data_IF_111252840287
#
_entry.id   IF_111252840287
#
_cell.length_a   1.000
_cell.length_b   1.000
_cell.length_c   1.000
_cell.angle_alpha   90.00
_cell.angle_beta   90.00
_cell.angle_gamma   90.00
#
_symmetry.space_group_name_H-M   'P 1'
#
loop_
_entity.id
_entity.type
_entity.pdbx_description
1 polymer ?
#
# COMPACT_ATOMS: atom_id res chain seq x y z
N UNK A 1 -38.41 48.85 -3.02
CA UNK A 1 -39.98 48.41 -2.86
C UNK A 1 -39.08 47.20 -1.48
N UNK A 2 -38.81 47.76 -0.19
CA UNK A 2 -39.10 47.20 1.04
C UNK A 2 -40.00 46.92 1.79
N UNK A 3 -39.84 45.60 1.92
CA UNK A 3 -41.28 45.39 2.96
C UNK A 3 -40.93 45.38 4.41
N UNK A 4 -41.47 46.37 5.66
CA UNK A 4 -40.62 46.09 6.67
C UNK A 4 -41.79 45.31 7.21
N UNK A 5 -41.12 44.27 8.14
CA UNK A 5 -41.90 43.00 8.90
C UNK A 5 -42.24 43.87 10.36
N UNK A 6 -43.19 44.53 10.72
CA UNK A 6 -43.82 44.88 12.09
C UNK A 6 -43.96 43.17 12.97
N UNK A 7 -42.84 43.40 14.07
CA UNK A 7 -42.98 42.25 15.16
C UNK A 7 -44.24 42.33 15.77
N UNK A 8 -45.29 42.18 15.87
CA UNK A 8 -46.30 42.81 17.36
C UNK A 8 -46.68 41.71 17.79
N UNK A 9 -46.25 42.01 19.64
CA UNK A 9 -46.24 41.22 20.40
C UNK A 9 -47.78 40.17 20.56
N UNK A 10 -47.82 38.81 20.33
CA UNK A 10 -48.70 37.96 20.83
C UNK A 10 -49.14 37.86 22.21
N UNK A 11 -48.61 38.50 23.43
CA UNK A 11 -49.32 38.67 24.60
C UNK A 11 -49.28 40.13 25.35
N UNK A 12 -49.82 40.24 26.23
CA UNK A 12 -50.44 41.43 26.82
C UNK A 12 -49.24 41.76 27.82
N UNK A 13 -49.07 40.70 28.34
CA UNK A 13 -48.02 40.70 29.27
C UNK A 13 -46.91 39.62 29.28
N UNK A 14 -45.62 39.99 30.04
CA UNK A 14 -44.28 38.71 29.49
C UNK A 14 -43.82 38.80 31.02
N UNK A 15 -44.23 37.36 31.78
CA UNK A 15 -43.78 36.98 33.09
C UNK A 15 -42.18 36.56 32.50
N UNK A 16 -41.14 36.71 33.45
CA UNK A 16 -39.95 36.14 33.33
C UNK A 16 -39.71 35.06 34.17
N UNK A 17 -40.88 34.07 34.40
CA UNK A 17 -40.60 32.48 35.09
C UNK A 17 -39.46 32.02 35.32
N UNK A 18 -38.70 32.49 34.29
CA UNK A 18 -36.84 31.55 34.34
C UNK A 18 -36.41 32.35 35.48
N UNK A 19 -36.24 34.21 35.92
CA UNK A 19 -35.31 34.91 35.99
C UNK A 19 -36.05 34.57 38.01
N UNK A 20 -37.07 34.86 37.60
CA UNK A 20 -37.85 34.82 39.29
C UNK A 20 -37.48 33.52 39.82
N UNK A 21 -37.49 32.17 39.28
CA UNK A 21 -36.75 30.95 40.16
C UNK A 21 -35.42 30.79 40.06
N UNK A 22 -34.76 31.65 39.19
CA UNK A 22 -33.09 31.78 39.68
C UNK A 22 -32.72 33.18 40.72
N UNK A 23 -33.51 33.98 40.65
CA UNK A 23 -33.17 35.14 42.34
C UNK A 23 -33.67 34.25 43.31
N UNK A 24 -34.34 33.27 43.32
CA UNK A 24 -35.33 32.48 44.63
C UNK A 24 -33.53 31.61 45.06
N UNK A 25 -33.48 30.85 44.06
CA UNK A 25 -32.06 29.73 44.54
C UNK A 25 -31.06 31.20 44.97
N UNK A 26 -30.41 31.89 44.44
CA UNK A 26 -29.54 32.94 44.77
C UNK A 26 -29.53 33.55 46.27
N UNK A 27 -31.25 33.69 46.62
CA UNK A 27 -31.38 33.84 47.50
C UNK A 27 -31.48 33.01 48.67
N UNK A 28 -31.10 31.76 48.94
CA UNK A 28 -30.82 30.39 49.39
C UNK A 28 -32.39 29.65 49.26
N UNK A 29 -33.57 30.00 49.04
CA UNK A 29 -34.40 29.37 48.63
C UNK A 29 -34.47 28.29 47.68
N UNK A 30 -33.40 27.30 47.33
CA UNK A 30 -33.51 26.42 46.71
C UNK A 30 -34.59 25.46 46.51
N UNK A 31 -35.04 25.09 47.90
CA UNK A 31 -36.23 24.26 48.37
C UNK A 31 -37.33 24.94 48.04
N UNK A 32 -37.50 25.89 47.49
CA UNK A 32 -38.99 26.25 47.34
C UNK A 32 -39.14 26.21 45.63
N UNK A 33 -38.38 25.78 44.64
CA UNK A 33 -38.29 25.59 43.41
C UNK A 33 -38.21 24.13 43.20
N UNK A 34 -39.39 23.68 42.60
CA UNK A 34 -39.61 21.94 42.00
C UNK A 34 -37.80 21.38 41.51
N UNK A 35 -37.95 20.29 41.69
CA UNK A 35 -37.14 19.28 41.49
C UNK A 35 -36.85 19.32 39.70
N UNK A 36 -38.23 19.18 39.17
CA UNK A 36 -37.81 19.30 37.62
C UNK A 36 -37.72 20.43 36.97
N UNK A 37 -38.01 21.81 37.37
CA UNK A 37 -37.49 22.95 37.22
C UNK A 37 -35.97 23.60 37.45
N UNK A 38 -35.70 22.48 38.46
CA UNK A 38 -34.11 22.61 38.62
C UNK A 38 -33.18 22.01 37.55
N UNK A 39 -33.65 21.20 37.07
CA UNK A 39 -33.48 20.11 36.39
C UNK A 39 -33.34 20.90 34.59
N UNK A 40 -34.29 21.42 34.66
CA UNK A 40 -34.40 22.28 33.32
C UNK A 40 -33.51 23.24 33.49
N UNK A 41 -33.22 24.24 34.21
CA UNK A 41 -32.17 24.58 34.64
C UNK A 41 -31.21 24.68 34.48
N UNK A 42 -30.55 23.47 34.99
CA UNK A 42 -29.32 22.48 34.89
C UNK A 42 -29.09 22.01 33.39
N UNK A 43 -30.07 21.74 32.70
CA UNK A 43 -29.89 21.52 31.28
C UNK A 43 -29.27 22.95 30.63
N UNK A 44 -30.12 23.63 30.81
CA UNK A 44 -29.83 25.44 29.83
C UNK A 44 -28.51 25.73 30.86
N UNK A 45 -27.86 25.50 31.29
CA UNK A 45 -26.38 25.72 32.10
C UNK A 45 -26.69 26.95 32.93
N UNK A 46 -28.03 27.12 33.65
CA UNK A 46 -28.25 28.25 34.55
C UNK A 46 -28.23 27.91 35.88
N UNK A 47 -28.13 26.70 36.31
CA UNK A 47 -27.88 26.67 37.38
C UNK A 47 -26.81 25.38 37.71
N UNK A 48 -26.10 25.04 38.54
CA UNK A 48 -24.79 24.30 38.59
C UNK A 48 -24.98 23.29 40.35
N UNK A 49 -24.83 22.28 40.69
CA UNK A 49 -24.88 21.78 41.81
C UNK A 49 -23.42 21.67 41.92
N UNK A 50 -22.93 22.25 43.33
CA UNK A 50 -21.41 22.15 43.39
C UNK A 50 -21.74 21.23 44.69
N UNK A 51 -20.85 19.18 44.36
CA UNK A 51 -21.13 18.40 45.40
C UNK A 51 -19.66 18.55 46.07
N UNK A 52 -19.57 19.18 47.62
CA UNK A 52 -18.40 18.80 48.60
C UNK A 52 -18.45 17.22 49.21
N UNK A 53 -17.41 16.98 48.35
CA UNK A 53 -17.31 14.99 49.47
C UNK A 53 -15.86 15.70 50.81
N UNK A 54 -17.16 15.50 51.51
CA UNK A 54 -16.14 14.92 52.98
C UNK A 54 -15.83 13.93 53.45
N UNK A 55 -14.63 13.39 54.08
CA UNK A 55 -14.25 12.43 54.54
C UNK A 55 -14.14 12.34 55.80
N UNK A 56 -14.79 11.50 56.46
CA UNK A 56 -14.51 11.48 57.75
C UNK A 56 -13.58 9.89 57.89
N UNK A 57 -12.40 9.71 58.03
CA UNK A 57 -11.02 8.74 57.89
C UNK A 57 -10.93 8.14 59.90
N UNK A 58 -11.55 6.93 59.94
CA UNK A 58 -10.95 6.76 61.02
C UNK A 58 -10.15 5.04 60.73
N UNK A 59 -9.38 4.83 61.96
CA UNK A 59 -8.58 3.98 62.21
C UNK A 59 -9.06 2.54 62.02
N UNK A 60 -8.73 1.74 60.72
CA UNK A 60 -9.44 0.38 60.84
C UNK A 60 -8.23 0.12 61.39
N UNK A 61 -8.51 -1.82 61.30
CA UNK A 61 -7.81 -2.70 61.62
C UNK A 61 -6.22 -3.11 61.42
N UNK A 62 -6.17 -2.49 60.01
CA UNK A 62 -5.20 -2.89 59.43
C UNK A 62 -3.72 -1.46 59.68
N UNK A 63 -4.76 -0.36 60.40
CA UNK A 63 -3.58 0.76 60.91
C UNK A 63 -2.64 0.60 61.61
N UNK A 64 -1.41 0.77 60.92
CA UNK A 64 0.00 0.84 61.02
C UNK A 64 0.99 1.82 61.17
N UNK A 65 1.61 1.98 62.21
CA UNK A 65 2.47 3.54 62.06
C UNK A 65 3.72 3.25 60.93
N UNK A 66 3.92 1.41 61.38
CA UNK A 66 5.46 1.11 60.04
C UNK A 66 4.74 0.56 59.12
N UNK A 67 5.33 1.06 57.76
CA UNK A 67 5.30 0.53 56.55
C UNK A 67 5.80 -0.79 56.73
N UNK A 68 5.21 -1.96 56.39
CA UNK A 68 5.93 -3.46 55.82
C UNK A 68 6.30 -3.07 54.86
N UNK A 69 7.26 -3.26 54.14
CA UNK A 69 7.95 -3.00 52.79
C UNK A 69 7.43 -4.69 52.37
N UNK A 70 6.84 -4.67 51.33
CA UNK A 70 6.23 -6.07 50.52
C UNK A 70 7.36 -6.75 49.43
N UNK A 71 7.26 -7.55 49.48
CA UNK A 71 8.66 -8.13 48.44
C UNK A 71 7.67 -7.77 46.96
N UNK A 72 8.60 -7.59 45.89
CA UNK A 72 8.05 -7.21 44.78
C UNK A 72 8.07 -8.88 43.96
N UNK A 73 9.61 -9.61 43.43
CA UNK A 73 9.73 -10.78 42.82
C UNK A 73 10.35 -11.58 44.24
N UNK A 74 9.85 -12.99 43.37
CA UNK A 74 10.01 -14.41 44.25
C UNK A 74 12.14 -14.13 43.75
N UNK A 75 12.59 -14.19 44.89
CA UNK A 75 13.66 -14.96 44.61
C UNK A 75 14.10 -16.50 44.32
N UNK A 76 15.47 -16.88 43.56
CA UNK A 76 15.82 -18.49 43.90
C UNK A 76 16.39 -18.29 45.54
N UNK A 77 17.03 -17.74 46.46
CA UNK A 77 16.94 -17.80 47.57
C UNK A 77 16.00 -17.78 48.39
N UNK A 78 14.60 -17.33 48.28
CA UNK A 78 13.17 -17.40 48.82
C UNK A 78 12.86 -18.70 48.89
N UNK A 79 13.11 -19.17 47.24
CA UNK A 79 12.60 -20.50 46.98
C UNK A 79 13.37 -21.91 47.64
N UNK A 80 14.65 -21.45 47.70
CA UNK A 80 15.64 -22.35 48.32
C UNK A 80 14.93 -22.65 49.94
N UNK A 81 15.44 -21.65 50.36
CA UNK A 81 15.07 -21.66 51.82
C UNK A 81 13.48 -21.48 52.77
N UNK A 82 12.80 -21.44 51.73
CA UNK A 82 11.23 -21.64 52.21
C UNK A 82 10.50 -20.09 52.41
N UNK A 83 11.17 -19.19 52.77
CA UNK A 83 10.92 -17.77 53.26
C UNK A 83 9.71 -17.37 52.53
N UNK A 84 9.57 -17.42 51.52
CA UNK A 84 8.68 -17.13 50.84
C UNK A 84 7.07 -17.36 51.44
N UNK A 85 7.34 -18.31 51.89
CA UNK A 85 6.15 -18.59 52.64
C UNK A 85 5.37 -17.38 53.31
N UNK A 86 6.40 -16.96 54.22
CA UNK A 86 6.30 -15.36 55.48
C UNK A 86 6.18 -14.38 54.85
N UNK A 87 6.84 -14.19 53.89
CA UNK A 87 6.52 -12.74 53.31
C UNK A 87 5.28 -12.55 52.78
N UNK A 88 4.84 -11.17 52.71
CA UNK A 88 3.96 -10.35 52.12
C UNK A 88 4.28 -10.39 50.80
N UNK A 89 3.70 -10.10 49.97
CA UNK A 89 4.31 -10.13 48.24
C UNK A 89 3.42 -9.19 48.03
N UNK A 90 3.55 -7.73 47.37
CA UNK A 90 2.87 -6.74 46.64
C UNK A 90 1.90 -7.56 45.55
N UNK A 91 1.00 -6.90 45.51
CA UNK A 91 0.12 -7.32 44.35
C UNK A 91 0.17 -7.40 43.07
N UNK A 92 0.28 -7.71 42.56
CA UNK A 92 0.98 -7.89 40.61
C UNK A 92 -0.54 -7.11 40.02
N UNK A 93 -0.30 -5.66 39.11
CA UNK A 93 -0.85 -4.83 38.58
C UNK A 93 -1.09 -5.53 37.24
N UNK A 94 -2.03 -6.42 37.12
CA UNK A 94 -2.77 -7.06 35.98
C UNK A 94 -3.35 -6.11 34.78
N UNK A 95 -3.51 -4.83 35.39
CA UNK A 95 -4.50 -3.86 34.70
C UNK A 95 -3.05 -3.06 33.92
N UNK A 96 -2.08 -3.38 34.23
CA UNK A 96 -0.84 -2.87 33.26
C UNK A 96 -0.30 -3.79 32.01
N UNK A 97 0.14 -3.13 30.94
CA UNK A 97 0.67 -3.99 29.66
C UNK A 97 2.38 -4.28 30.23
N UNK A 98 2.46 -6.06 30.20
CA UNK A 98 3.82 -6.09 30.69
C UNK A 98 5.05 -5.51 29.50
N UNK A 99 6.39 -5.82 29.96
CA UNK A 99 7.34 -5.34 29.29
C UNK A 99 7.63 -5.81 27.77
N UNK A 100 7.24 -5.65 26.69
CA UNK A 100 7.41 -6.11 25.34
C UNK A 100 9.57 -7.01 25.24
N UNK A 101 9.11 -7.83 25.25
CA UNK A 101 10.80 -8.67 25.09
C UNK A 101 11.52 -7.40 23.80
N UNK A 102 12.47 -7.50 23.85
CA UNK A 102 13.69 -7.49 22.81
C UNK A 102 13.23 -8.75 21.54
N UNK A 103 12.84 -8.41 20.13
CA UNK A 103 13.24 -9.03 19.39
C UNK A 103 13.66 -8.55 18.06
N UNK A 104 13.95 -9.29 17.11
CA UNK A 104 14.27 -8.71 15.46
C UNK A 104 12.97 -8.47 14.60
N UNK A 105 12.84 -7.27 14.08
CA UNK A 105 11.86 -6.56 13.28
C UNK A 105 11.81 -6.59 11.74
N UNK A 106 11.17 -7.10 10.71
CA UNK A 106 10.93 -7.14 9.55
C UNK A 106 10.40 -5.96 9.02
N UNK A 107 10.85 -5.31 8.15
CA UNK A 107 10.39 -4.20 7.36
C UNK A 107 8.87 -4.61 6.87
N UNK A 108 7.72 -3.58 6.71
CA UNK A 108 6.30 -4.05 6.87
C UNK A 108 6.41 -4.42 5.27
N UNK A 109 7.12 -3.50 4.46
CA UNK A 109 6.97 -3.45 2.77
C UNK A 109 8.20 -4.87 2.49
N UNK A 110 8.62 -5.58 3.29
CA UNK A 110 9.32 -6.74 2.88
C UNK A 110 8.80 -7.98 3.36
N UNK A 111 7.94 -7.79 4.50
CA UNK A 111 6.69 -8.83 5.03
C UNK A 111 6.06 -9.07 3.60
N UNK A 112 5.08 -7.92 3.06
CA UNK A 112 4.29 -7.81 2.12
C UNK A 112 5.33 -8.53 1.18
N UNK A 113 6.00 -8.16 0.36
CA UNK A 113 7.15 -8.58 -0.50
C UNK A 113 6.91 -10.28 -0.60
N UNK A 114 7.40 -10.84 0.83
CA UNK A 114 7.42 -12.26 1.25
C UNK A 114 5.85 -13.11 0.83
N UNK A 115 4.61 -12.58 1.13
CA UNK A 115 3.70 -12.95 0.89
C UNK A 115 2.90 -12.79 -0.63
N UNK A 116 3.64 -11.72 -1.36
CA UNK A 116 3.39 -11.97 -2.81
C UNK A 116 4.19 -13.11 -3.77
N UNK A 117 5.43 -12.81 -3.20
CA UNK A 117 6.33 -13.81 -3.86
C UNK A 117 5.51 -15.55 -3.27
N UNK A 118 4.90 -15.76 -2.45
CA UNK A 118 4.59 -17.17 -2.47
C UNK A 118 3.39 -17.01 -2.99
N UNK A 119 2.77 -16.31 -2.87
CA UNK A 119 1.26 -16.56 -4.10
C UNK A 119 1.92 -16.56 -5.38
N UNK A 120 3.02 -16.01 -5.81
CA UNK A 120 2.86 -16.61 -7.46
C UNK A 120 3.88 -18.02 -7.25
N UNK A 121 4.50 -18.46 -5.91
CA UNK A 121 4.96 -19.75 -6.26
C UNK A 121 3.80 -21.08 -6.27
N UNK A 122 2.74 -20.60 -5.16
CA UNK A 122 1.77 -21.43 -5.22
C UNK A 122 0.77 -21.77 -6.69
N UNK A 123 0.72 -20.17 -7.05
CA UNK A 123 0.42 -20.54 -8.68
C UNK A 123 0.98 -21.31 -9.75
N UNK A 124 2.58 -21.66 -9.31
CA UNK A 124 3.06 -22.39 -10.08
C UNK A 124 4.23 -21.48 -11.13
N UNK A 125 4.22 -20.05 -10.79
CA UNK A 125 5.11 -19.19 -10.98
C UNK A 125 6.92 -19.49 -10.97
N UNK A 126 7.62 -19.48 -11.56
CA UNK A 126 8.93 -19.01 -11.49
C UNK A 126 9.46 -17.81 -11.37
N UNK A 127 10.36 -17.85 -10.17
CA UNK A 127 11.24 -16.25 -10.12
C UNK A 127 11.81 -16.19 -11.10
N UNK A 128 11.77 -14.73 -11.90
CA UNK A 128 12.81 -14.13 -12.52
C UNK A 128 13.69 -13.60 -12.08
N UNK A 129 15.29 -13.53 -12.35
CA UNK A 129 16.59 -12.64 -11.87
C UNK A 129 16.32 -11.45 -12.39
N UNK A 130 16.35 -10.41 -11.52
CA UNK A 130 16.51 -8.83 -11.48
C UNK A 130 17.43 -8.18 -11.65
N UNK A 131 18.88 -8.91 -11.47
CA UNK A 131 19.67 -8.15 -10.83
C UNK A 131 20.92 -7.63 -11.75
N UNK A 132 19.96 -6.50 -12.18
CA UNK A 132 20.57 -5.45 -12.97
C UNK A 132 19.27 -4.08 -12.66
N UNK A 133 19.80 -2.85 -12.36
CA UNK A 133 19.35 -1.74 -12.15
C UNK A 133 19.70 -0.99 -12.93
N UNK A 134 20.58 -0.93 -14.13
CA UNK A 134 21.17 -0.30 -15.07
C UNK A 134 20.31 -1.51 -16.34
N UNK A 135 20.00 -0.95 -17.17
CA UNK A 135 19.10 -1.21 -18.10
C UNK A 135 19.65 -0.63 -19.66
N UNK A 136 19.89 -1.23 -20.50
CA UNK A 136 19.90 -0.06 -21.71
C UNK A 136 18.50 0.21 -22.53
N UNK A 137 18.16 1.27 -23.18
CA UNK A 137 17.28 1.45 -23.78
C UNK A 137 16.83 0.52 -24.58
N UNK A 138 17.60 -0.49 -25.33
CA UNK A 138 16.65 -1.01 -26.25
C UNK A 138 16.27 -2.38 -25.88
N UNK A 139 16.46 -2.70 -23.95
CA UNK A 139 15.86 -3.71 -23.73
C UNK A 139 14.79 -3.22 -22.49
N UNK A 140 14.71 -1.68 -22.24
CA UNK A 140 13.76 -1.07 -21.46
C UNK A 140 12.79 -0.52 -22.34
N UNK A 141 12.93 -0.33 -23.74
CA UNK A 141 12.08 0.26 -24.45
C UNK A 141 11.71 -0.27 -26.15
N UNK A 142 12.86 -0.18 -26.65
CA UNK A 142 12.73 -1.06 -27.91
C UNK A 142 12.26 -2.28 -28.38
N UNK A 143 13.03 -3.25 -27.36
CA UNK A 143 12.37 -4.74 -27.32
C UNK A 143 11.07 -4.58 -27.12
N UNK A 144 10.48 -3.57 -26.50
CA UNK A 144 8.99 -4.22 -25.89
C UNK A 144 8.21 -3.66 -27.37
N UNK A 145 8.54 -3.05 -28.03
CA UNK A 145 7.85 -2.34 -29.33
C UNK A 145 6.84 -0.87 -28.74
N UNK A 146 8.05 -0.36 -27.83
CA UNK A 146 8.17 1.22 -27.38
C UNK A 146 8.98 1.73 -28.22
N UNK A 147 8.12 3.00 -28.83
CA UNK A 147 8.66 3.60 -29.86
C UNK A 147 9.48 4.81 -29.51
N UNK A 148 10.84 5.37 -30.43
CA UNK A 148 11.75 6.00 -29.57
C UNK A 148 11.21 7.52 -29.25
N UNK A 149 10.29 7.87 -29.73
CA UNK A 149 9.67 9.31 -29.90
C UNK A 149 8.64 9.15 -28.58
N UNK A 150 8.67 8.13 -27.64
CA UNK A 150 7.77 8.15 -26.88
C UNK A 150 7.53 9.01 -25.27
N UNK A 151 6.92 9.62 -25.00
CA UNK A 151 7.45 10.39 -24.00
C UNK A 151 8.06 10.14 -22.90
N UNK A 152 7.48 8.89 -22.30
CA UNK A 152 8.54 8.21 -21.61
C UNK A 152 9.80 8.33 -21.57
N UNK A 153 10.40 8.21 -22.66
CA UNK A 153 11.94 8.30 -22.84
C UNK A 153 12.63 9.39 -22.70
N UNK A 154 11.33 10.62 -22.60
CA UNK A 154 12.20 11.76 -21.56
C UNK A 154 13.23 11.89 -20.97
N UNK A 155 14.29 12.72 -20.72
CA UNK A 155 14.95 12.83 -19.64
C UNK A 155 14.28 13.28 -18.36
N UNK A 156 12.78 14.15 -18.32
CA UNK A 156 12.05 14.77 -17.59
C UNK A 156 11.35 13.29 -16.88
N UNK A 157 11.18 11.77 -17.70
CA UNK A 157 10.54 10.80 -16.95
C UNK A 157 11.43 9.63 -16.84
N UNK A 158 12.88 9.85 -17.30
CA UNK A 158 13.93 8.31 -17.37
C UNK A 158 14.91 8.90 -17.11
N UNK A 159 15.38 8.15 -15.65
CA UNK A 159 17.03 8.52 -15.38
C UNK A 159 18.11 8.00 -16.04
N UNK A 160 18.61 8.19 -17.22
CA UNK A 160 19.81 8.12 -17.53
C UNK A 160 21.34 8.35 -17.16
N UNK A 161 21.93 7.25 -17.36
CA UNK A 161 23.29 7.23 -16.99
C UNK A 161 24.16 8.29 -17.60
N UNK A 162 24.97 8.74 -16.56
CA UNK A 162 26.13 9.70 -17.16
C UNK A 162 27.21 8.58 -17.22
N UNK A 163 27.28 7.55 -16.41
CA UNK A 163 28.59 6.28 -16.59
C UNK A 163 27.62 5.27 -16.22
N UNK A 164 28.06 3.85 -16.41
CA UNK A 164 28.22 3.75 -18.01
C UNK A 164 26.70 4.65 -18.92
N UNK A 165 27.38 5.46 -19.98
CA UNK A 165 25.95 5.94 -20.76
C UNK A 165 25.66 4.97 -21.99
N UNK A 166 26.66 4.07 -22.42
CA UNK A 166 26.13 3.70 -23.36
C UNK A 166 26.43 2.00 -23.19
N UNK A 167 25.60 0.99 -23.59
CA UNK A 167 25.69 -0.61 -23.86
C UNK A 167 26.53 -0.59 -25.03
N UNK A 168 26.99 -1.82 -24.63
CA UNK A 168 28.86 -2.12 -25.70
C UNK A 168 27.85 -3.54 -25.99
N UNK A 169 27.07 -4.44 -25.74
CA UNK A 169 26.35 -5.64 -26.17
C UNK A 169 25.05 -5.79 -26.41
N UNK A 170 25.34 -6.10 -27.48
CA UNK A 170 23.31 -6.35 -27.99
C UNK A 170 23.29 -7.76 -28.67
N UNK A 171 22.37 -8.45 -28.61
CA UNK A 171 22.10 -9.80 -29.95
C UNK A 171 21.50 -8.90 -30.71
N UNK A 172 22.74 -8.70 -32.03
CA UNK A 172 22.84 -7.83 -33.08
C UNK A 172 21.46 -8.75 -34.17
N UNK A 173 21.56 -9.80 -33.93
CA UNK A 173 20.42 -10.48 -35.34
C UNK A 173 18.98 -9.84 -34.53
N UNK A 174 18.92 -10.32 -33.51
CA UNK A 174 17.77 -9.36 -32.70
C UNK A 174 17.40 -8.10 -32.99
N UNK A 175 18.31 -7.45 -32.51
CA UNK A 175 18.46 -6.09 -32.88
C UNK A 175 17.96 -5.31 -34.05
N UNK A 176 18.51 -5.95 -35.55
CA UNK A 176 18.41 -5.53 -36.68
C UNK A 176 16.62 -5.79 -37.07
N UNK A 177 16.42 -6.90 -36.50
CA UNK A 177 15.05 -7.47 -36.67
C UNK A 177 13.62 -6.57 -35.93
N UNK A 178 14.42 -6.09 -34.89
CA UNK A 178 13.45 -5.02 -34.10
C UNK A 178 13.61 -3.32 -34.66
N UNK A 179 14.29 -3.55 -35.29
CA UNK A 179 15.12 -2.19 -36.28
C UNK A 179 13.67 -2.17 -36.89
N UNK A 180 13.81 -3.17 -37.97
CA UNK A 180 13.37 -3.12 -39.70
C UNK A 180 11.70 -3.21 -38.93
N UNK A 181 11.14 -3.94 -37.87
CA UNK A 181 9.56 -4.33 -37.54
C UNK A 181 9.41 -2.77 -36.84
N UNK A 182 10.63 -1.68 -36.39
CA UNK A 182 10.31 -0.56 -35.47
C UNK A 182 9.88 0.61 -37.11
N UNK A 183 10.48 0.35 -37.60
CA UNK A 183 10.72 1.49 -38.70
C UNK A 183 9.94 0.99 -39.96
N UNK A 184 9.78 -0.25 -41.00
CA UNK A 184 9.22 -0.46 -41.77
C UNK A 184 7.97 -1.28 -41.56
N UNK A 185 8.26 -2.25 -40.70
CA UNK A 185 7.17 -3.20 -39.61
C UNK A 185 7.44 -4.24 -40.77
N UNK A 186 6.43 -5.61 -40.61
CA UNK A 186 6.68 -6.68 -40.22
C UNK A 186 5.65 -7.53 -39.47
N UNK A 187 5.69 -8.84 -39.85
CA UNK A 187 4.94 -9.77 -39.07
C UNK A 187 3.20 -9.54 -38.86
N UNK A 188 2.77 -8.97 -39.98
CA UNK A 188 1.58 -8.29 -40.08
C UNK A 188 1.11 -7.15 -39.68
N UNK A 189 2.16 -6.83 -38.93
CA UNK A 189 2.19 -4.71 -38.55
C UNK A 189 2.46 -3.89 -39.42
N UNK A 190 2.07 -2.77 -39.65
CA UNK A 190 3.26 -1.91 -40.25
C UNK A 190 3.82 -1.01 -39.74
N UNK A 191 4.50 -1.22 -38.52
CA UNK A 191 5.37 -0.77 -37.92
C UNK A 191 4.83 0.77 -37.39
N UNK A 192 5.86 1.58 -36.83
CA UNK A 192 5.46 2.83 -35.98
C UNK A 192 5.91 3.88 -37.39
N UNK A 193 6.50 3.88 -38.63
CA UNK A 193 6.97 4.47 -40.19
C UNK A 193 7.53 5.56 -39.10
N UNK A 194 8.87 5.16 -38.65
CA UNK A 194 10.03 6.33 -38.49
C UNK A 194 11.62 5.53 -38.72
N UNK A 195 12.30 6.21 -38.53
CA UNK A 195 13.81 6.28 -38.63
C UNK A 195 14.83 5.62 -37.15
N UNK A 196 14.32 4.92 -36.65
CA UNK A 196 15.20 3.62 -35.81
C UNK A 196 16.15 4.15 -35.60
N UNK A 197 16.94 4.98 -34.72
CA UNK A 197 18.12 5.20 -34.34
C UNK A 197 18.79 4.19 -33.13
N UNK A 198 19.82 3.58 -33.55
CA UNK A 198 21.02 2.57 -32.74
C UNK A 198 21.77 3.45 -31.73
N UNK A 199 21.65 4.79 -31.85
CA UNK A 199 22.08 5.32 -30.52
C UNK A 199 21.46 5.62 -29.44
N UNK A 200 20.28 5.72 -29.80
CA UNK A 200 18.97 6.18 -28.77
C UNK A 200 19.24 4.69 -27.82
N UNK A 201 18.98 2.96 -28.98
CA UNK A 201 18.89 1.79 -28.25
C UNK A 201 20.14 2.06 -27.22
N UNK A 202 21.33 2.33 -27.51
CA UNK A 202 22.32 2.20 -26.75
C UNK A 202 22.11 2.89 -25.76
N UNK A 203 21.89 3.74 -25.37
CA UNK A 203 21.79 4.76 -23.99
C UNK A 203 21.22 3.80 -22.85
N UNK A 204 22.55 3.92 -21.95
CA UNK A 204 21.57 3.36 -20.55
C UNK A 204 21.01 4.31 -19.48
N UNK A 205 20.29 3.66 -18.94
CA UNK A 205 19.25 4.11 -17.79
C UNK A 205 19.13 3.50 -16.81
N UNK A 206 18.35 4.04 -15.71
CA UNK A 206 17.70 3.04 -14.79
C UNK A 206 16.38 2.65 -15.10
N UNK A 207 16.23 1.00 -14.56
CA UNK A 207 15.01 0.60 -15.32
C UNK A 207 13.93 1.13 -14.86
N UNK A 208 12.99 1.40 -15.89
CA UNK A 208 11.96 2.12 -15.16
C UNK A 208 10.72 1.42 -14.97
N UNK A 209 10.81 0.03 -15.54
CA UNK A 209 9.64 -1.20 -15.23
C UNK A 209 10.67 -2.43 -15.18
N UNK A 210 9.89 -3.12 -14.40
CA UNK A 210 10.25 -4.90 -14.39
C UNK A 210 9.98 -5.65 -16.10
N UNK A 211 9.32 -5.24 -16.75
CA UNK A 211 9.04 -5.75 -17.71
C UNK A 211 9.67 -5.45 -19.04
N UNK A 212 11.35 -5.06 -18.81
CA UNK A 212 12.36 -5.16 -19.49
C UNK A 212 12.89 -6.43 -18.94
N UNK A 213 13.20 -6.81 -17.83
CA UNK A 213 13.15 -8.16 -17.29
C UNK A 213 12.33 -9.53 -18.35
N UNK A 214 11.33 -9.43 -17.71
CA UNK A 214 10.11 -10.01 -18.84
C UNK A 214 11.00 -9.91 -20.52
N UNK A 215 11.25 -9.00 -21.04
CA UNK A 215 12.09 -9.12 -22.31
C UNK A 215 12.90 -9.74 -22.62
N UNK A 216 14.01 -9.88 -21.57
CA UNK A 216 15.08 -10.61 -21.62
C UNK A 216 14.67 -11.96 -21.33
N UNK A 217 14.11 -12.71 -20.24
CA UNK A 217 13.32 -13.84 -19.88
C UNK A 217 12.54 -14.43 -21.17
N UNK A 218 12.07 -13.62 -21.75
CA UNK A 218 11.04 -14.05 -23.29
C UNK A 218 11.83 -14.37 -24.82
N UNK A 219 12.84 -13.05 -24.58
CA UNK A 219 13.74 -13.68 -25.65
C UNK A 219 14.55 -14.67 -25.26
N UNK A 220 15.22 -15.38 -24.37
CA UNK A 220 16.27 -16.52 -23.61
C UNK A 220 14.94 -17.58 -24.04
N UNK A 221 13.77 -17.72 -23.77
CA UNK A 221 12.65 -18.59 -23.92
C UNK A 221 12.54 -18.87 -25.32
N UNK A 222 12.73 -17.76 -26.13
CA UNK A 222 12.81 -18.23 -27.72
C UNK A 222 14.26 -18.40 -28.31
N UNK A 223 15.10 -18.57 -27.91
CA UNK A 223 15.97 -19.16 -28.14
C UNK A 223 16.25 -20.59 -28.17
N UNK A 224 15.39 -21.34 -27.18
CA UNK A 224 15.06 -22.58 -27.26
C UNK A 224 15.53 -23.25 -27.93
N UNK A 225 15.51 -24.91 -28.33
CA UNK A 225 15.21 -25.41 -29.61
C UNK A 225 13.75 -25.54 -29.49
N UNK A 226 13.03 -26.42 -28.42
CA UNK A 226 11.80 -26.31 -28.58
C UNK A 226 10.87 -25.14 -27.62
N UNK A 227 9.97 -24.99 -27.69
CA UNK A 227 9.18 -23.67 -27.23
C UNK A 227 8.51 -24.38 -25.76
N UNK A 228 8.90 -23.91 -24.76
CA UNK A 228 8.16 -24.80 -23.35
C UNK A 228 7.20 -23.60 -22.97
N UNK A 229 5.81 -23.61 -22.53
CA UNK A 229 5.24 -22.99 -21.81
C UNK A 229 6.01 -22.65 -20.25
N UNK A 230 5.88 -21.83 -20.08
CA UNK A 230 6.13 -20.70 -18.47
C UNK A 230 4.92 -19.78 -18.43
N UNK A 231 5.44 -19.90 -16.53
CA UNK A 231 5.23 -18.96 -15.85
C UNK A 231 5.84 -18.10 -15.16
N UNK A 232 6.17 -16.72 -15.44
CA UNK A 232 7.38 -16.28 -15.05
C UNK A 232 7.26 -15.14 -13.90
N UNK A 233 7.50 -14.65 -12.49
CA UNK A 233 7.20 -13.87 -12.15
C UNK A 233 8.53 -12.58 -11.60
N UNK A 234 8.49 -11.37 -11.24
CA UNK A 234 9.39 -10.84 -10.42
C UNK A 234 9.09 -9.62 -9.60
N UNK A 235 9.76 -9.55 -8.46
CA UNK A 235 9.67 -8.47 -7.61
C UNK A 235 10.27 -7.79 -7.32
N UNK A 236 10.39 -6.41 -7.84
CA UNK A 236 12.02 -5.72 -7.60
C UNK A 236 11.77 -3.94 -8.10
N UNK A 237 12.63 -3.66 -7.86
CA UNK A 237 12.73 -1.98 -7.53
C UNK A 237 12.74 -0.97 -8.60
N UNK A 238 12.35 -0.85 -9.40
CA UNK A 238 12.07 0.28 -10.58
C UNK A 238 12.51 1.94 -9.89
N UNK A 239 12.60 2.74 -11.38
CA UNK A 239 13.19 4.14 -11.05
C UNK A 239 12.52 5.13 -12.23
N UNK A 240 11.61 6.38 -12.17
CA UNK A 240 11.10 7.03 -12.78
C UNK A 240 11.60 8.59 -12.04
N UNK A 241 11.69 9.33 -13.30
CA UNK A 241 12.38 10.66 -12.89
C UNK A 241 10.84 11.78 -12.45
N UNK A 242 9.79 11.01 -11.64
CA UNK A 242 8.79 11.61 -11.29
C UNK A 242 8.98 12.67 -10.26
N UNK A 243 7.52 13.67 -10.26
CA UNK A 243 8.17 14.60 -9.15
C UNK A 243 7.82 13.95 -7.82
N UNK A 244 8.41 13.87 -6.37
CA UNK A 244 8.16 13.59 -5.61
C UNK A 244 7.14 14.34 -4.52
N UNK A 245 5.89 13.23 -4.42
CA UNK A 245 4.81 13.68 -3.78
C UNK A 245 4.38 12.68 -2.47
N UNK A 246 3.15 12.44 -1.92
CA UNK A 246 2.62 11.41 -1.30
C UNK A 246 2.62 10.27 -1.33
N UNK A 247 2.11 10.17 -2.68
CA UNK A 247 1.90 8.79 -3.30
C UNK A 247 2.84 8.18 -4.14
N UNK A 248 4.00 9.10 -4.52
CA UNK A 248 5.37 8.32 -5.54
C UNK A 248 5.99 8.98 -5.21
N UNK A 249 7.41 8.08 -5.04
CA UNK A 249 8.46 8.17 -5.11
C UNK A 249 9.74 7.66 -6.50
N UNK A 250 10.75 8.78 -6.44
CA UNK A 250 11.73 8.52 -7.67
C UNK A 250 11.85 6.98 -7.67
N UNK A 251 12.18 5.56 -6.68
CA UNK A 251 12.01 4.59 -6.55
C UNK A 251 11.07 4.13 -5.83
N UNK A 252 10.34 2.48 -6.42
CA UNK A 252 9.39 2.08 -5.51
C UNK A 252 9.69 0.42 -6.18
N UNK A 253 8.76 -0.66 -5.83
CA UNK A 253 9.55 -1.62 -6.25
C UNK A 253 7.67 -1.71 -7.44
N UNK A 254 8.44 -2.75 -8.61
CA UNK A 254 6.76 -2.87 -9.09
C UNK A 254 7.14 -4.89 -9.01
N UNK A 255 6.09 -5.37 -8.84
CA UNK A 255 5.82 -6.46 -9.30
C UNK A 255 4.70 -6.86 -10.53
N UNK A 256 5.30 -8.25 -11.78
CA UNK A 256 4.89 -8.28 -12.65
C UNK A 256 4.96 -9.71 -12.76
N UNK A 257 4.13 -9.77 -13.33
CA UNK A 257 3.64 -11.64 -13.47
C UNK A 257 2.79 -12.09 -15.16
N UNK A 258 3.78 -12.82 -15.53
CA UNK A 258 4.03 -12.96 -17.09
C UNK A 258 3.87 -14.94 -17.44
N UNK A 259 2.97 -14.57 -18.04
CA UNK A 259 2.59 -16.45 -18.89
C UNK A 259 3.12 -16.37 -20.27
N UNK A 260 3.32 -17.15 -20.62
CA UNK A 260 3.76 -17.80 -22.26
C UNK A 260 3.17 -18.75 -22.25
N UNK A 261 2.20 -19.14 -23.38
CA UNK A 261 1.67 -20.25 -23.72
C UNK A 261 0.78 -20.23 -25.00
N UNK A 262 0.57 -21.23 -25.92
CA UNK A 262 -0.27 -21.40 -27.12
C UNK A 262 -1.52 -20.89 -26.63
N UNK A 263 -2.09 -20.11 -27.87
CA UNK A 263 -3.45 -19.79 -27.44
C UNK A 263 -3.96 -19.04 -26.23
N UNK A 264 -3.51 -18.06 -25.62
CA UNK A 264 -4.03 -17.57 -24.51
C UNK A 264 -4.47 -16.72 -24.77
N UNK A 265 -5.89 -16.27 -24.16
CA UNK A 265 -6.82 -15.01 -25.03
C UNK A 265 -7.05 -14.50 -23.30
N UNK A 266 -7.49 -13.11 -23.68
CA UNK A 266 -8.21 -11.99 -23.08
C UNK A 266 -8.99 -12.20 -21.79
N UNK A 267 -9.78 -13.20 -21.85
CA UNK A 267 -9.86 -14.79 -20.94
C UNK A 267 -9.10 -15.08 -19.83
N UNK A 268 -8.43 -15.42 -19.90
CA UNK A 268 -7.19 -16.34 -19.71
C UNK A 268 -6.75 -15.27 -18.43
N UNK A 269 -6.33 -14.34 -19.20
CA UNK A 269 -5.50 -13.25 -18.03
C UNK A 269 -6.58 -12.64 -17.10
N UNK A 270 -7.72 -12.54 -17.68
CA UNK A 270 -8.85 -12.09 -16.32
C UNK A 270 -8.90 -13.22 -15.72
N UNK A 271 -9.07 -14.83 -15.89
CA UNK A 271 -8.79 -15.89 -15.21
C UNK A 271 -7.97 -15.73 -13.82
N UNK A 272 -6.20 -15.62 -14.32
CA UNK A 272 -5.37 -15.88 -13.46
C UNK A 272 -5.27 -14.58 -12.64
N UNK A 273 -5.54 -13.11 -13.01
CA UNK A 273 -5.94 -11.99 -12.30
C UNK A 273 -6.44 -12.32 -10.78
N UNK A 274 -7.96 -12.73 -11.39
CA UNK A 274 -9.04 -13.04 -10.12
C UNK A 274 -8.42 -13.90 -9.74
N UNK A 275 -7.59 -15.03 -9.60
CA UNK A 275 -7.31 -16.25 -9.01
C UNK A 275 -6.09 -15.61 -7.95
N UNK A 276 -5.05 -14.47 -8.81
CA UNK A 276 -4.30 -13.80 -7.90
C UNK A 276 -4.63 -13.14 -6.95
N UNK A 277 -5.67 -12.46 -7.17
CA UNK A 277 -6.20 -11.31 -6.26
C UNK A 277 -7.06 -12.16 -5.01
N UNK A 278 -7.40 -12.71 -5.51
CA UNK A 278 -8.86 -13.99 -4.70
C UNK A 278 -7.74 -14.11 -3.83
N UNK A 279 -6.34 -14.77 -3.88
CA UNK A 279 -5.36 -14.99 -2.91
C UNK A 279 -4.90 -14.27 -1.95
N UNK A 280 -5.15 -12.71 -2.55
CA UNK A 280 -4.75 -12.05 -1.74
C UNK A 280 -5.95 -11.39 -0.81
N UNK A 281 -7.42 -11.77 -0.59
CA UNK A 281 -8.45 -11.55 -0.05
C UNK A 281 -9.01 -10.41 -0.94
N UNK A 282 -8.82 -10.46 -2.26
CA UNK A 282 -9.34 -9.06 -3.28
C UNK A 282 -10.18 -9.81 -4.15
N UNK A 283 -11.82 -10.08 -3.77
CA UNK A 283 -12.89 -10.70 -4.61
C UNK A 283 -13.60 -9.69 -5.64
N UNK A 284 -13.69 -8.24 -5.16
CA UNK A 284 -14.73 -7.36 -6.20
C UNK A 284 -13.61 -6.57 -7.30
N UNK A 285 -13.22 -7.50 -8.46
CA UNK A 285 -12.72 -6.81 -9.59
C UNK A 285 -13.15 -6.45 -10.42
N UNK A 286 -13.08 -5.22 -11.20
CA UNK A 286 -13.45 -5.07 -12.38
C UNK A 286 -12.37 -4.69 -13.55
N UNK A 287 -12.85 -4.78 -14.78
CA UNK A 287 -11.65 -4.55 -15.93
C UNK A 287 -11.84 -3.73 -16.91
N UNK A 288 -10.87 -2.24 -16.95
CA UNK A 288 -11.27 -1.27 -17.69
C UNK A 288 -10.38 -1.19 -18.76
N UNK A 289 -10.84 -1.37 -20.00
CA UNK A 289 -9.73 -1.04 -20.68
C UNK A 289 -8.95 0.07 -21.18
N UNK A 290 -7.80 -0.16 -21.44
CA UNK A 290 -6.83 0.64 -21.26
C UNK A 290 -5.52 0.65 -22.80
N UNK A 291 -5.02 1.34 -22.42
CA UNK A 291 -3.72 1.29 -23.86
C UNK A 291 -1.98 1.07 -23.00
N UNK A 292 -1.36 0.41 -23.29
CA UNK A 292 0.32 0.00 -23.58
C UNK A 292 0.92 0.24 -24.49
N UNK A 293 1.96 0.11 -24.75
CA UNK A 293 2.62 0.60 -26.14
C UNK A 293 2.73 -1.52 -26.61
N UNK A 294 3.06 -1.78 -25.64
CA UNK A 294 3.35 -3.07 -25.94
C UNK A 294 2.26 -4.29 -25.49
N UNK A 295 1.29 -4.06 -25.72
CA UNK A 295 0.28 -4.93 -25.33
C UNK A 295 -0.93 -4.44 -26.30
N UNK A 296 -1.70 -5.43 -26.53
CA UNK A 296 -2.93 -5.46 -27.26
C UNK A 296 -3.47 -6.79 -27.40
N UNK A 297 -4.64 -7.00 -26.99
CA UNK A 297 -5.62 -6.07 -25.86
C UNK A 297 -4.56 -5.41 -24.68
N UNK A 298 -4.85 -4.45 -23.63
CA UNK A 298 -4.46 -3.61 -22.74
C UNK A 298 -5.43 -3.51 -21.59
N UNK A 299 -5.43 -3.62 -20.28
CA UNK A 299 -6.69 -3.30 -19.05
C UNK A 299 -6.02 -3.11 -18.20
N UNK A 300 -6.58 -2.32 -17.41
CA UNK A 300 -6.62 -1.82 -15.89
C UNK A 300 -7.56 -2.56 -15.09
N UNK A 301 -6.94 -2.94 -14.16
CA UNK A 301 -7.21 -3.47 -13.02
C UNK A 301 -8.23 -3.07 -12.01
N UNK A 302 -9.32 -2.70 -11.66
CA UNK A 302 -9.49 -1.85 -10.01
C UNK A 302 -10.37 -3.01 -9.28
N UNK A 303 -10.04 -2.73 -7.80
CA UNK A 303 -10.90 -3.23 -6.90
C UNK A 303 -11.38 -2.15 -5.89
N UNK A 304 -13.27 -2.67 -5.41
CA UNK A 304 -13.55 -1.68 -4.35
C UNK A 304 -12.99 -1.63 -2.97
N UNK A 305 -12.78 -0.44 -2.43
CA UNK A 305 -12.15 -0.39 -1.11
C UNK A 305 -13.21 -0.19 -0.27
N UNK A 306 -13.39 -0.95 0.41
CA UNK A 306 -14.46 -0.57 1.67
C UNK A 306 -14.39 0.66 2.54
N UNK A 307 -13.36 0.84 2.61
CA UNK A 307 -13.32 2.20 4.04
C UNK A 307 -13.15 3.30 3.08
N UNK A 308 -12.91 3.62 1.85
CA UNK A 308 -12.57 4.84 0.69
C UNK A 308 -14.04 4.46 0.11
N UNK A 309 -14.99 3.62 0.14
CA UNK A 309 -16.18 3.45 -0.45
C UNK A 309 -15.75 4.00 -2.27
N UNK A 310 -15.22 3.47 -2.64
CA UNK A 310 -14.84 3.95 -4.22
C UNK A 310 -13.98 2.64 -4.85
N UNK A 311 -13.83 2.66 -6.13
CA UNK A 311 -13.17 1.32 -7.13
C UNK A 311 -11.65 2.45 -6.76
N UNK A 312 -10.99 1.49 -7.13
CA UNK A 312 -8.99 1.84 -6.73
C UNK A 312 -8.17 1.19 -7.65
N UNK A 313 -8.06 1.45 -8.76
CA UNK A 313 -7.05 1.04 -9.19
C UNK A 313 -5.65 0.24 -8.87
N UNK A 314 -5.96 -1.36 -8.79
CA UNK A 314 -4.92 -2.03 -8.26
C UNK A 314 -3.98 -2.97 -9.70
N UNK A 315 -4.11 -2.55 -10.38
CA UNK A 315 -3.00 -2.88 -11.47
C UNK A 315 -3.31 -2.67 -12.47
N UNK A 316 -2.09 -2.96 -13.69
CA UNK A 316 -2.40 -2.74 -15.00
C UNK A 316 -1.87 -3.96 -15.67
N UNK A 317 -2.59 -4.72 -16.89
CA UNK A 317 -2.27 -5.88 -17.45
C UNK A 317 -2.50 -5.78 -19.17
N UNK A 318 -1.65 -6.95 -19.86
CA UNK A 318 -2.47 -6.97 -21.49
C UNK A 318 -1.65 -8.21 -21.96
N UNK A 319 -1.70 -8.13 -23.17
CA UNK A 319 -1.66 -9.43 -23.61
C UNK A 319 -0.11 -8.85 -25.31
N UNK A 320 1.12 -9.29 -24.65
CA UNK A 320 2.21 -8.70 -25.77
C UNK A 320 1.76 -8.55 -26.52
N UNK A 321 2.33 -7.39 -27.85
CA UNK A 321 2.09 -7.26 -28.80
C UNK A 321 2.58 -8.67 -29.53
N UNK A 322 2.64 -9.09 -30.81
CA UNK A 322 3.43 -9.55 -32.22
C UNK A 322 4.08 -9.35 -32.30
N UNK A 323 4.71 -7.91 -32.36
CA UNK A 323 5.34 -7.00 -32.84
C UNK A 323 6.75 -7.08 -31.73
N UNK A 324 6.27 -7.22 -30.69
CA UNK A 324 7.46 -7.51 -29.95
C UNK A 324 8.00 -9.03 -29.67
N UNK A 325 6.84 -9.79 -29.52
CA UNK A 325 7.42 -11.53 -29.45
C UNK A 325 8.26 -12.08 -30.67
N UNK A 326 7.32 -11.82 -31.55
CA UNK A 326 7.95 -12.42 -33.14
C UNK A 326 9.21 -12.26 -33.70
N UNK A 327 9.73 -10.64 -33.38
CA UNK A 327 11.13 -10.35 -33.68
C UNK A 327 12.22 -11.25 -32.89
N UNK A 328 12.05 -11.68 -31.11
CA UNK A 328 12.45 -12.32 -30.15
C UNK A 328 12.72 -13.79 -31.35
N UNK A 329 11.38 -14.51 -32.04
CA UNK A 329 11.81 -15.51 -32.24
C UNK A 329 10.61 -16.71 -31.54
N UNK A 330 9.91 -15.98 -30.84
CA UNK A 330 8.66 -17.11 -30.63
C UNK A 330 7.69 -17.30 -31.56
N UNK A 331 7.48 -18.55 -31.30
CA UNK A 331 6.59 -18.87 -32.29
C UNK A 331 4.89 -18.39 -32.35
N UNK A 332 4.38 -18.09 -33.42
CA UNK A 332 3.42 -17.11 -33.99
C UNK A 332 1.90 -17.82 -33.23
N UNK A 333 2.13 -19.00 -33.10
CA UNK A 333 0.86 -19.96 -32.11
C UNK A 333 1.25 -19.39 -30.94
N UNK A 334 1.97 -18.98 -30.15
CA UNK A 334 2.58 -18.40 -28.47
C UNK A 334 2.05 -17.32 -28.64
N UNK A 335 1.67 -17.00 -27.95
CA UNK A 335 1.08 -15.59 -27.08
C UNK A 335 1.63 -15.45 -25.57
N UNK A 336 1.22 -14.40 -25.00
CA UNK A 336 2.35 -13.89 -23.40
C UNK A 336 1.34 -12.84 -22.84
N UNK A 337 0.66 -13.09 -21.68
CA UNK A 337 -0.25 -12.07 -20.96
C UNK A 337 0.26 -11.89 -20.09
N UNK A 338 0.64 -10.65 -19.69
CA UNK A 338 1.12 -10.16 -18.16
C UNK A 338 0.79 -9.20 -17.97
N UNK A 339 0.61 -9.10 -16.29
CA UNK A 339 0.34 -7.92 -15.29
C UNK A 339 1.23 -7.55 -14.20
N UNK A 340 1.11 -6.35 -13.63
CA UNK A 340 2.19 -5.92 -12.71
C UNK A 340 1.17 -4.75 -12.09
N UNK A 341 1.92 -4.90 -10.95
CA UNK A 341 1.35 -4.04 -9.58
C UNK A 341 2.54 -3.17 -9.01
N UNK A 342 2.33 -1.84 -8.06
CA UNK A 342 3.44 -1.90 -7.36
C UNK A 342 2.89 -2.10 -5.78
N UNK A 343 4.23 -2.72 -5.49
CA UNK A 343 3.82 -3.34 -3.82
C UNK A 343 3.69 -2.10 -2.47
N UNK A 344 4.05 -0.91 -3.12
CA UNK A 344 3.78 -0.05 -2.06
C UNK A 344 2.43 0.32 -1.69
N UNK A 345 1.80 0.50 -3.13
CA UNK A 345 0.03 0.84 -2.56
C UNK A 345 -0.52 -0.29 -2.18
N UNK A 346 -0.37 -1.60 -2.35
CA UNK A 346 -1.24 -2.50 -1.39
C UNK A 346 -0.84 -2.61 -0.18
N UNK A 347 0.25 -2.77 0.56
CA UNK A 347 1.14 -1.86 1.77
C UNK A 347 0.38 -1.04 2.12
N UNK A 348 0.84 -0.01 1.46
CA UNK A 348 -0.25 1.50 1.97
C UNK A 348 -1.51 0.97 2.61
N UNK A 349 -2.48 0.71 2.09
CA UNK A 349 -3.66 0.03 2.40
C UNK A 349 -3.90 -0.79 3.62
N UNK A 350 -2.93 -2.23 3.40
CA UNK A 350 -3.07 -2.28 4.36
C UNK A 350 -2.49 -2.53 5.96
N UNK A 351 -1.50 -1.61 5.78
CA UNK A 351 -1.28 -0.92 7.27
C UNK A 351 -1.94 0.52 7.61
N UNK A 352 -2.73 0.69 6.65
CA UNK A 352 -3.27 2.16 7.18
C UNK A 352 -2.70 3.45 6.89
N UNK A 353 -0.80 3.41 6.07
CA UNK A 353 -0.60 4.54 5.94
C UNK A 353 -0.98 5.18 4.91
N UNK A 354 -0.63 6.59 5.06
CA UNK A 354 -1.24 7.88 4.07
C UNK A 354 -0.24 8.31 3.47
N UNK A 355 1.40 8.29 3.62
CA UNK A 355 1.90 9.00 2.73
C UNK A 355 3.30 7.67 2.61
N UNK A 356 4.05 7.74 1.47
CA UNK A 356 4.42 6.43 1.11
C UNK A 356 6.19 6.62 1.39
N UNK A 357 6.58 7.73 2.28
CA UNK A 357 7.56 8.10 2.69
C UNK A 357 7.98 7.36 4.23
N UNK A 358 6.66 7.58 4.60
CA UNK A 358 6.91 6.93 5.82
C UNK A 358 6.76 5.32 5.95
N UNK A 359 6.83 4.70 4.46
CA UNK A 359 6.80 3.57 4.64
C UNK A 359 8.39 3.26 4.35
N UNK A 360 8.75 3.78 3.05
CA UNK A 360 10.13 3.61 2.31
C UNK A 360 11.07 4.78 2.20
N UNK A 361 12.27 4.33 2.49
CA UNK A 361 13.46 5.36 2.56
C UNK A 361 14.07 5.22 4.24
N UNK A 362 15.32 6.40 4.06
CA UNK A 362 15.72 6.63 5.63
C UNK A 362 15.43 7.60 6.71
N UNK A 363 14.27 8.08 6.00
CA UNK A 363 13.13 8.70 6.83
C UNK A 363 11.95 7.46 7.59
N UNK A 364 11.84 6.37 7.64
CA UNK A 364 10.95 5.28 7.59
C UNK A 364 11.01 5.65 9.60
N UNK A 365 9.63 5.48 9.76
CA UNK A 365 9.45 5.24 11.13
C UNK A 365 9.97 4.32 12.10
N UNK A 366 10.96 4.01 12.73
CA UNK A 366 11.88 2.49 12.99
C UNK A 366 9.97 1.87 14.27
N UNK A 367 9.24 3.08 15.02
CA UNK A 367 8.66 2.50 15.82
C UNK A 367 7.31 1.72 15.43
N UNK A 368 7.35 2.46 13.75
CA UNK A 368 5.85 1.66 12.90
C UNK A 368 6.36 0.37 12.79
N UNK A 369 8.16 -0.23 12.35
CA UNK A 369 8.64 -1.17 12.04
C UNK A 369 8.23 -1.91 13.42
N UNK A 370 8.43 -1.60 14.59
CA UNK A 370 8.51 -2.45 15.30
C UNK A 370 7.41 -2.98 15.89
N UNK A 371 6.06 -1.93 15.61
CA UNK A 371 4.94 -2.08 16.43
C UNK A 371 3.81 -3.07 14.82
N UNK A 372 4.54 -2.87 13.69
CA UNK A 372 3.93 -3.59 12.57
C UNK A 372 3.72 -5.52 13.07
N UNK A 373 2.46 -5.46 12.72
CA UNK A 373 1.66 -6.81 13.44
C UNK A 373 2.54 -7.53 12.27
N UNK A 374 2.57 -8.76 11.96
CA UNK A 374 2.62 -9.80 10.87
C UNK A 374 1.49 -9.84 9.84
N UNK A 375 2.51 -9.80 8.92
CA UNK A 375 1.50 -9.91 7.18
C UNK A 375 0.96 -10.86 6.68
N UNK A 376 -0.43 -10.91 7.52
CA UNK A 376 -1.61 -11.97 7.86
C UNK A 376 -1.97 -10.33 6.47
N UNK A 377 -2.68 -11.33 5.32
CA UNK A 377 -3.88 -10.62 4.52
C UNK A 377 -5.13 -12.02 4.91
N UNK A 378 -6.19 -10.49 5.68
CA UNK A 378 -7.38 -11.92 5.84
C UNK A 378 -7.38 -13.09 4.61
N UNK A 379 -7.35 -13.70 4.47
CA UNK A 379 -7.56 -14.54 3.40
C UNK A 379 -9.31 -15.03 3.27
#
# INVERSE_FOLDING_TARGET
MWQYYVIASQVDAVEDTVKEKLQLIVKGKSDSVNEKDKNELKKRKLLNEVTIKTYWVTKGKGFSTSITKQETDLTPEMIASGSWRDKKFKAYNFNALGVMPECGHLHPLMKVRTQFRQIFLEMGFSEMPTNNFVESSFWNFDALFQPQQHPARDQHDTFFMQDPAMASEFPMDYLERVKKVHSEGGYGSQGYKYDWSINEAKKNLLRTHTTAVSARMLYKLAQQKEFTPVKYFSIDRVFRNETLDATHLAEFHQIEGVVADYGLTLGDLMGVLKEFFNKLGITKLRFKPAYNPYTEPSMEVFSYHEGLKKWVEVGNSGVFRPEMLLPMGLPEDVSVIAWGLSLERPTMIKYGINNIRELVGHKVNLQMVYDSPICRLDS
#
